data_IF_788202389082
#
_entry.id   IF_788202389082
#
_cell.length_a   1.000
_cell.length_b   1.000
_cell.length_c   1.000
_cell.angle_alpha   90.00
_cell.angle_beta   90.00
_cell.angle_gamma   90.00
#
_symmetry.space_group_name_H-M   'P 1'
#
loop_
_entity.id
_entity.type
_entity.pdbx_description
1 polymer ?
#
# COMPACT_ATOMS: atom_id res chain seq x y z
N UNK A 1 -5.70 4.39 -9.31
CA UNK A 1 -7.20 3.99 -9.06
C UNK A 1 -7.08 2.99 -7.55
N UNK A 2 -7.06 3.54 -6.57
CA UNK A 2 -7.05 2.81 -5.17
C UNK A 2 -7.99 2.31 -4.91
N UNK A 3 -8.02 1.16 -5.02
CA UNK A 3 -9.08 -0.42 -4.83
C UNK A 3 -8.58 -0.26 -3.68
N UNK A 4 -10.21 -0.38 -2.59
CA UNK A 4 -9.85 -1.01 -1.31
C UNK A 4 -9.62 -2.73 -0.86
N UNK A 5 -9.67 -3.61 -2.07
CA UNK A 5 -9.34 -4.59 -2.03
C UNK A 5 -7.80 -4.86 -1.75
N UNK A 6 -6.80 -3.59 -2.13
CA UNK A 6 -5.78 -4.11 -2.15
C UNK A 6 -5.43 -4.10 -0.29
N UNK A 7 -6.00 -3.09 0.28
CA UNK A 7 -5.56 -3.15 2.10
C UNK A 7 -6.45 -4.15 2.35
N UNK A 8 -7.24 -5.36 2.17
CA UNK A 8 -7.16 -6.09 3.05
C UNK A 8 -6.54 -7.47 2.59
N UNK A 9 -6.57 -7.34 1.51
CA UNK A 9 -5.44 -8.46 0.95
C UNK A 9 -4.20 -8.58 1.87
N UNK A 10 -3.65 -6.86 1.99
CA UNK A 10 -2.36 -6.99 2.82
C UNK A 10 -2.72 -7.44 4.11
N UNK A 11 -3.86 -6.79 4.63
CA UNK A 11 -4.17 -7.10 6.10
C UNK A 11 -4.23 -8.53 6.61
N UNK A 12 -5.01 -9.69 5.60
CA UNK A 12 -4.92 -10.83 5.92
C UNK A 12 -3.28 -11.89 5.75
N UNK A 13 -2.54 -11.18 4.75
CA UNK A 13 -1.21 -11.70 4.85
C UNK A 13 -0.55 -11.47 5.81
N UNK A 14 -0.61 -9.96 6.23
CA UNK A 14 0.44 -9.85 7.91
C UNK A 14 0.06 -10.35 9.39
N UNK A 15 -1.06 -10.34 9.12
CA UNK A 15 -2.24 -11.24 10.88
C UNK A 15 -1.96 -12.56 10.27
N UNK A 16 -1.82 -13.16 9.31
CA UNK A 16 -2.35 -14.57 8.80
C UNK A 16 -3.61 -14.72 9.27
N UNK A 17 -4.75 -13.97 9.13
CA UNK A 17 -5.52 -14.53 9.07
C UNK A 17 -6.67 -14.73 7.96
N UNK A 18 -7.48 -15.83 8.11
CA UNK A 18 -8.45 -15.65 7.20
C UNK A 18 -10.15 -14.87 6.96
N UNK A 19 -10.04 -14.92 5.21
CA UNK A 19 -10.88 -13.91 4.68
C UNK A 19 -12.33 -13.67 5.31
N UNK A 20 -12.85 -14.82 6.13
CA UNK A 20 -13.88 -14.51 7.01
C UNK A 20 -13.89 -14.46 8.25
N UNK A 21 -12.59 -14.45 8.86
CA UNK A 21 -12.48 -13.87 10.46
C UNK A 21 -12.31 -12.11 9.49
N UNK A 22 -11.96 -11.81 9.03
CA UNK A 22 -11.61 -10.45 8.76
C UNK A 22 -13.05 -9.65 8.39
N UNK A 23 -14.05 -10.64 7.91
CA UNK A 23 -15.83 -9.97 7.64
C UNK A 23 -16.67 -10.44 8.84
N UNK A 24 -16.39 -11.43 9.72
CA UNK A 24 -17.56 -12.01 10.63
C UNK A 24 -16.53 -12.02 11.74
N UNK A 25 -15.72 -12.36 11.64
CA UNK A 25 -15.01 -12.42 13.34
C UNK A 25 -14.51 -11.46 14.42
N UNK A 26 -14.18 -10.01 13.65
CA UNK A 26 -13.90 -9.01 14.22
C UNK A 26 -14.66 -7.63 13.26
N UNK A 27 -14.73 -6.87 14.97
CA UNK A 27 -15.39 -5.87 14.35
C UNK A 27 -14.45 -4.29 13.63
N UNK A 28 -14.73 -3.77 12.53
CA UNK A 28 -14.22 -3.17 12.17
C UNK A 28 -13.79 -2.21 12.18
N UNK A 29 -13.85 -1.04 13.22
CA UNK A 29 -13.54 -0.28 14.07
C UNK A 29 -11.96 -0.79 14.66
N UNK A 30 -11.97 -2.17 15.48
CA UNK A 30 -10.83 -2.40 15.88
C UNK A 30 -9.64 -2.80 15.10
N UNK A 31 -10.29 -3.14 13.63
CA UNK A 31 -9.08 -3.21 12.69
C UNK A 31 -8.44 -2.19 12.43
N UNK A 32 -9.30 -0.81 12.30
CA UNK A 32 -8.91 0.40 11.69
C UNK A 32 -7.40 1.10 12.97
N UNK A 33 -8.22 0.40 14.55
CA UNK A 33 -6.79 0.94 15.44
C UNK A 33 -6.19 0.26 15.52
N UNK A 34 -5.68 -1.23 14.87
CA UNK A 34 -4.80 -2.34 14.77
C UNK A 34 -4.10 -1.42 13.96
N UNK A 35 -4.51 -1.03 12.72
CA UNK A 35 -4.20 -0.24 11.94
C UNK A 35 -2.94 1.00 12.19
N UNK A 36 -3.79 1.96 12.30
CA UNK A 36 -3.55 3.01 13.28
C UNK A 36 -2.36 2.91 14.52
N UNK A 37 -2.06 1.45 15.02
CA UNK A 37 -0.83 1.11 16.02
C UNK A 37 0.09 0.78 15.56
N UNK A 38 -0.18 0.08 14.47
CA UNK A 38 1.33 -0.39 13.80
C UNK A 38 2.26 0.71 13.37
N UNK A 39 3.78 0.50 13.24
CA UNK A 39 4.57 1.38 12.13
C UNK A 39 4.17 1.51 11.12
N UNK A 40 3.86 2.63 10.88
CA UNK A 40 3.08 3.56 9.70
C UNK A 40 3.53 2.64 8.35
N UNK A 41 2.57 2.06 8.08
CA UNK A 41 2.46 1.35 6.92
C UNK A 41 2.64 1.45 5.85
N UNK A 42 4.06 2.07 5.39
CA UNK A 42 4.40 2.94 3.87
C UNK A 42 3.43 2.22 2.85
N UNK A 43 2.73 2.68 2.73
CA UNK A 43 2.32 2.26 1.26
C UNK A 43 3.48 3.66 0.82
N UNK A 44 4.56 3.69 0.64
CA UNK A 44 5.42 4.37 -0.54
C UNK A 44 5.20 3.50 -1.49
N UNK A 45 4.04 4.41 -2.17
CA UNK A 45 3.96 4.21 -3.17
C UNK A 45 4.94 5.01 -3.54
N UNK A 46 6.49 4.23 -4.33
CA UNK A 46 7.52 3.92 -4.49
C UNK A 46 7.29 4.30 -6.49
N UNK A 47 6.69 5.37 -6.61
CA UNK A 47 6.20 5.96 -7.49
C UNK A 47 6.42 7.11 -8.24
N UNK A 48 6.97 8.33 -7.55
CA UNK A 48 6.83 9.79 -7.99
C UNK A 48 9.07 9.83 -8.50
N UNK A 49 9.91 8.71 -7.42
CA UNK A 49 11.23 9.14 -7.82
C UNK A 49 11.68 8.76 -8.93
N UNK A 50 11.30 7.68 -9.87
CA UNK A 50 11.69 7.16 -10.93
C UNK A 50 10.97 8.07 -12.36
N UNK A 51 10.22 8.89 -11.91
CA UNK A 51 9.24 9.24 -13.40
C UNK A 51 10.40 10.49 -13.58
N UNK A 52 11.14 11.26 -12.92
CA UNK A 52 11.80 12.32 -12.56
C UNK A 52 13.09 12.21 -12.96
N UNK A 53 13.42 10.66 -12.48
CA UNK A 53 14.50 10.68 -12.76
C UNK A 53 14.75 9.97 -14.64
N UNK A 54 13.56 9.09 -15.37
CA UNK A 54 13.17 8.80 -16.12
C UNK A 54 13.15 9.78 -17.13
N UNK A 55 12.41 10.98 -16.77
CA UNK A 55 12.20 11.98 -17.56
C UNK A 55 13.82 13.17 -17.55
N UNK A 56 14.63 12.91 -16.62
CA UNK A 56 15.83 13.44 -16.70
C UNK A 56 16.57 12.95 -18.05
N UNK A 57 16.84 11.63 -17.71
CA UNK A 57 17.33 10.70 -18.80
C UNK A 57 16.99 11.31 -20.16
N UNK A 58 15.69 11.02 -20.61
CA UNK A 58 15.12 11.42 -21.73
C UNK A 58 16.01 12.17 -22.37
N UNK A 59 15.83 13.81 -21.60
CA UNK A 59 15.96 15.13 -21.40
C UNK A 59 17.94 14.97 -21.70
N UNK A 60 18.46 14.05 -21.11
CA UNK A 60 19.71 14.38 -21.81
C UNK A 60 20.38 13.49 -23.03
N UNK A 61 19.83 12.65 -23.26
CA UNK A 61 19.61 11.84 -24.59
C UNK A 61 19.28 12.82 -25.84
N UNK A 62 18.10 13.56 -25.54
CA UNK A 62 17.44 14.75 -26.61
C UNK A 62 18.42 15.73 -27.08
N UNK A 63 19.61 15.91 -25.86
CA UNK A 63 21.06 16.92 -25.82
C UNK A 63 22.04 16.51 -26.06
N UNK A 64 22.11 15.56 -26.28
CA UNK A 64 23.97 14.73 -27.01
C UNK A 64 23.49 14.54 -28.22
#
# INVERSE_FOLDING_TARGET
MKSPFGSRGAILAHFHWTWDYLLWGIKWPVVQRMLADGPDYGSKDKKESDHEDLMAKINAIKRG
#
